data_IF_475579051214
#
_entry.id   IF_475579051214
#
_cell.length_a   1.000
_cell.length_b   1.000
_cell.length_c   1.000
_cell.angle_alpha   90.00
_cell.angle_beta   90.00
_cell.angle_gamma   90.00
#
_symmetry.space_group_name_H-M   'P 1'
#
loop_
_entity.id
_entity.type
_entity.pdbx_description
1 polymer ?
#
# COMPACT_ATOMS: atom_id res chain seq x y z
N UNK A 1 23.61 -26.05 62.86
CA UNK A 1 23.97 -25.07 61.46
C UNK A 1 22.77 -24.05 60.98
N UNK A 2 23.27 -23.25 61.20
CA UNK A 2 22.24 -22.00 60.88
C UNK A 2 21.92 -21.72 59.36
N UNK A 3 20.72 -21.72 59.36
CA UNK A 3 20.75 -21.31 58.07
C UNK A 3 20.77 -20.04 57.94
N UNK A 4 22.00 -19.61 56.72
CA UNK A 4 22.20 -18.17 56.48
C UNK A 4 21.46 -17.56 55.88
N UNK A 5 20.68 -16.44 56.17
CA UNK A 5 19.34 -15.66 56.07
C UNK A 5 19.64 -15.06 54.88
N UNK A 6 21.10 -14.79 54.73
CA UNK A 6 21.52 -13.65 53.69
C UNK A 6 21.74 -13.65 51.96
N UNK A 7 20.91 -14.69 51.39
CA UNK A 7 21.03 -15.18 50.10
C UNK A 7 19.49 -14.90 49.46
N UNK A 8 19.19 -13.63 48.87
CA UNK A 8 18.14 -13.11 48.04
C UNK A 8 17.79 -14.57 47.17
N UNK A 9 17.08 -15.09 46.87
CA UNK A 9 16.20 -16.14 45.89
C UNK A 9 17.13 -15.74 44.74
N UNK A 10 17.70 -16.49 43.96
CA UNK A 10 17.79 -15.83 42.40
C UNK A 10 16.37 -15.73 41.82
N UNK A 11 16.59 -14.68 40.88
CA UNK A 11 14.84 -13.71 40.20
C UNK A 11 15.43 -14.35 38.79
N UNK A 12 14.20 -15.54 38.81
CA UNK A 12 13.52 -16.19 37.99
C UNK A 12 13.08 -15.15 36.85
N UNK A 13 13.59 -15.07 35.35
CA UNK A 13 12.71 -14.33 34.59
C UNK A 13 11.63 -14.57 34.52
N UNK A 14 10.77 -13.44 33.55
CA UNK A 14 9.33 -13.42 33.72
C UNK A 14 8.97 -14.62 32.01
N UNK A 15 7.73 -15.00 32.54
CA UNK A 15 7.23 -15.85 31.23
C UNK A 15 7.28 -15.04 29.66
N UNK A 16 7.64 -15.54 28.85
CA UNK A 16 8.27 -15.08 27.91
C UNK A 16 6.41 -14.28 26.81
N UNK A 17 6.92 -13.33 26.53
CA UNK A 17 5.22 -12.71 25.84
C UNK A 17 5.48 -12.21 24.58
N UNK A 18 5.07 -12.34 24.14
CA UNK A 18 5.17 -11.49 22.49
C UNK A 18 4.46 -10.54 21.82
N UNK A 19 4.85 -9.19 21.19
CA UNK A 19 4.83 -7.95 21.47
C UNK A 19 4.81 -7.79 19.79
N UNK A 20 4.02 -7.18 19.38
CA UNK A 20 3.57 -7.05 17.89
C UNK A 20 3.77 -5.87 17.69
N UNK A 21 4.64 -5.18 16.59
CA UNK A 21 4.74 -3.89 16.17
C UNK A 21 5.33 -4.00 14.78
N UNK A 22 4.92 -2.75 13.50
CA UNK A 22 5.37 -2.54 12.90
C UNK A 22 6.64 -1.74 12.52
N UNK A 23 8.02 -2.62 12.20
CA UNK A 23 9.16 -2.38 11.80
C UNK A 23 9.16 -1.53 10.55
N UNK A 24 8.40 -1.59 9.64
CA UNK A 24 8.67 -0.67 8.53
C UNK A 24 6.96 -0.77 7.70
N UNK A 25 7.15 0.67 7.42
CA UNK A 25 6.12 0.47 6.16
C UNK A 25 6.42 0.76 4.86
N UNK A 26 6.37 0.00 3.96
CA UNK A 26 6.97 0.38 2.61
C UNK A 26 7.94 0.86 2.64
N UNK A 27 8.74 0.18 3.48
CA UNK A 27 10.11 -0.29 3.25
C UNK A 27 10.91 1.21 4.52
N UNK A 28 10.26 2.18 4.95
CA UNK A 28 10.31 3.19 5.57
C UNK A 28 9.80 2.89 7.24
N UNK A 29 10.87 3.20 8.24
CA UNK A 29 10.66 2.77 9.68
C UNK A 29 10.05 3.77 10.37
N UNK A 30 8.61 3.56 10.65
CA UNK A 30 7.61 4.88 11.18
C UNK A 30 8.52 4.67 12.88
N UNK A 31 8.44 6.34 13.27
CA UNK A 31 8.64 7.08 13.96
C UNK A 31 7.80 6.27 15.51
N UNK A 32 7.78 5.14 15.59
CA UNK A 32 7.04 4.50 17.47
C UNK A 32 8.15 4.58 18.35
N UNK A 33 7.56 4.26 19.66
CA UNK A 33 8.24 4.11 20.36
C UNK A 33 9.11 2.66 20.58
N UNK A 34 8.26 1.84 19.59
CA UNK A 34 9.46 0.30 20.19
C UNK A 34 10.37 0.74 18.67
N UNK A 35 10.68 1.53 17.99
CA UNK A 35 11.40 1.44 16.86
C UNK A 35 12.48 2.29 17.01
N UNK A 36 13.51 2.10 17.05
CA UNK A 36 15.30 2.89 17.03
C UNK A 36 14.69 4.64 16.23
N UNK A 37 15.21 5.38 17.16
CA UNK A 37 15.16 6.68 16.27
C UNK A 37 16.61 6.98 15.54
N UNK A 38 16.97 6.71 14.27
CA UNK A 38 17.63 6.30 13.90
C UNK A 38 17.69 8.19 13.69
N UNK A 39 18.45 8.79 14.14
CA UNK A 39 18.93 10.26 13.33
C UNK A 39 19.30 10.83 12.22
N UNK A 40 18.27 10.22 11.08
CA UNK A 40 18.17 10.73 9.70
C UNK A 40 17.58 11.61 9.55
N UNK A 41 18.86 12.80 9.21
CA UNK A 41 17.92 14.07 8.65
C UNK A 41 16.70 13.63 7.93
N UNK A 42 15.67 14.01 8.04
CA UNK A 42 14.73 14.17 7.50
C UNK A 42 14.66 13.22 6.12
N UNK A 43 14.02 12.13 6.65
CA UNK A 43 13.44 11.23 5.59
C UNK A 43 12.15 12.14 5.08
N UNK A 44 12.45 12.72 4.54
CA UNK A 44 11.23 13.03 2.94
C UNK A 44 11.01 12.25 2.32
N UNK A 45 9.44 11.77 2.37
CA UNK A 45 9.13 10.91 1.07
C UNK A 45 9.27 11.53 0.08
N UNK A 46 10.82 11.12 -0.44
CA UNK A 46 10.85 11.76 -1.69
C UNK A 46 9.87 10.53 -2.70
N UNK A 47 9.07 11.60 -3.31
CA UNK A 47 8.43 11.00 -4.60
C UNK A 47 8.75 9.46 -5.46
N UNK A 48 9.17 8.55 -5.17
CA UNK A 48 9.74 7.11 -5.84
C UNK A 48 9.26 7.37 -7.00
N UNK A 49 10.64 7.61 -8.11
CA UNK A 49 10.88 8.43 -9.02
C UNK A 49 10.44 6.79 -10.44
N UNK A 50 9.34 6.40 -10.58
CA UNK A 50 8.50 5.49 -10.46
C UNK A 50 9.53 5.07 -12.25
N UNK A 51 10.13 3.42 -12.24
CA UNK A 51 10.91 3.26 -13.55
C UNK A 51 9.93 3.58 -14.73
N UNK A 52 9.90 3.47 -15.63
CA UNK A 52 10.01 3.66 -16.89
C UNK A 52 8.45 3.00 -17.56
N UNK A 53 8.83 1.78 -17.49
CA UNK A 53 8.12 0.88 -17.81
C UNK A 53 6.65 0.62 -16.90
N UNK A 54 6.83 1.32 -15.49
CA UNK A 54 5.85 1.18 -14.73
C UNK A 54 5.03 2.79 -15.31
N UNK A 55 5.29 3.55 -15.46
CA UNK A 55 5.08 5.00 -16.05
C UNK A 55 4.00 4.75 -17.40
N UNK A 56 4.90 4.00 -18.27
CA UNK A 56 4.09 3.50 -19.67
C UNK A 56 3.01 3.16 -19.25
N UNK A 57 2.96 1.56 -18.16
CA UNK A 57 2.22 0.77 -17.59
C UNK A 57 0.69 1.20 -17.20
N UNK A 58 1.14 2.43 -15.90
CA UNK A 58 0.61 3.54 -15.70
C UNK A 58 -0.41 4.28 -16.62
N UNK A 59 0.24 4.99 -17.40
CA UNK A 59 -0.74 5.49 -18.76
C UNK A 59 -1.39 4.48 -19.53
N UNK A 60 -1.17 3.37 -19.83
CA UNK A 60 -2.20 2.32 -20.50
C UNK A 60 -3.52 2.54 -19.99
N UNK A 61 -2.76 2.19 -18.86
CA UNK A 61 -3.92 1.56 -17.70
C UNK A 61 -5.57 2.56 -17.68
N UNK A 62 -4.78 3.96 -17.49
CA UNK A 62 -5.38 5.02 -17.16
C UNK A 62 -6.35 5.51 -18.61
N UNK A 63 -5.64 5.55 -19.57
CA UNK A 63 -6.12 5.87 -21.03
C UNK A 63 -7.39 4.76 -21.22
N UNK A 64 -6.99 3.28 -20.91
CA UNK A 64 -7.79 2.55 -21.21
C UNK A 64 -9.27 2.32 -20.45
N UNK A 65 -8.90 2.70 -18.74
CA UNK A 65 -10.33 2.88 -17.94
C UNK A 65 -10.96 4.19 -18.13
N UNK A 66 -10.14 5.22 -18.25
CA UNK A 66 -11.02 6.81 -18.71
C UNK A 66 -11.50 6.72 -20.19
N UNK A 67 -11.17 6.25 -21.14
CA UNK A 67 -11.77 6.16 -22.30
C UNK A 67 -13.19 4.47 -22.33
N UNK A 68 -13.12 3.97 -21.06
CA UNK A 68 -14.10 3.03 -21.52
C UNK A 68 -15.31 3.80 -21.79
N UNK A 69 -16.32 2.71 -22.62
CA UNK A 69 -17.62 3.29 -23.39
C UNK A 69 -18.71 2.03 -22.95
N UNK A 70 -19.99 2.31 -22.87
CA UNK A 70 -20.71 0.87 -22.19
C UNK A 70 -21.20 0.60 -23.32
N UNK A 71 -21.01 1.04 -24.74
CA UNK A 71 -21.85 0.30 -25.71
C UNK A 71 -20.82 -0.66 -26.25
N UNK A 72 -19.71 -0.79 -26.38
CA UNK A 72 -18.53 -1.94 -26.79
C UNK A 72 -17.34 -1.78 -25.63
N UNK A 73 -18.04 -3.55 -25.62
CA UNK A 73 -17.49 -4.26 -24.51
C UNK A 73 -15.53 -4.53 -24.96
N UNK A 74 -14.67 -3.59 -24.71
CA UNK A 74 -13.35 -3.20 -25.12
C UNK A 74 -12.30 -4.36 -24.50
N UNK A 75 -12.00 -5.65 -25.10
CA UNK A 75 -11.15 -6.72 -24.58
C UNK A 75 -9.98 -5.94 -23.69
N UNK A 76 -9.79 -4.25 -24.22
CA UNK A 76 -8.25 -4.17 -23.37
C UNK A 76 -8.77 -3.68 -21.86
N UNK A 77 -10.50 -3.16 -21.76
CA UNK A 77 -10.76 -2.72 -20.23
C UNK A 77 -10.71 -4.18 -19.37
N UNK A 78 -11.43 -5.60 -19.84
CA UNK A 78 -11.30 -6.77 -19.67
C UNK A 78 -10.00 -7.34 -19.45
N UNK A 79 -8.64 -6.92 -20.36
CA UNK A 79 -7.45 -7.04 -19.74
C UNK A 79 -6.95 -6.55 -18.54
N UNK A 80 -7.10 -4.91 -18.44
CA UNK A 80 -6.41 -4.44 -17.37
C UNK A 80 -6.98 -4.59 -16.32
N UNK A 81 -8.19 -4.79 -16.16
CA UNK A 81 -8.98 -5.60 -14.78
C UNK A 81 -8.55 -7.16 -14.41
N UNK A 82 -7.91 -8.12 -15.46
CA UNK A 82 -7.42 -9.00 -15.06
C UNK A 82 -5.82 -8.59 -14.33
N UNK A 83 -5.33 -7.43 -15.50
CA UNK A 83 -4.25 -7.26 -14.66
C UNK A 83 -4.16 -6.73 -13.10
N UNK A 84 -5.12 -5.57 -12.90
CA UNK A 84 -5.14 -4.88 -11.74
C UNK A 84 -5.26 -5.70 -10.46
N UNK A 85 -5.98 -7.32 -10.97
CA UNK A 85 -6.31 -8.44 -10.31
C UNK A 85 -5.07 -9.40 -9.80
N UNK A 86 -4.22 -9.77 -10.84
CA UNK A 86 -3.62 -11.07 -10.62
C UNK A 86 -1.81 -10.64 -10.83
N UNK A 87 -1.34 -9.51 -11.03
CA UNK A 87 -0.21 -8.59 -11.13
C UNK A 87 0.17 -8.48 -9.61
N UNK A 88 1.29 -8.71 -9.11
CA UNK A 88 1.76 -8.74 -7.68
C UNK A 88 2.99 -7.54 -8.20
N UNK A 89 3.52 -6.81 -8.96
CA UNK A 89 4.30 -6.23 -9.76
C UNK A 89 3.76 -4.67 -9.63
N UNK A 90 2.60 -4.39 -9.57
CA UNK A 90 1.50 -2.97 -9.11
C UNK A 90 1.36 -2.56 -8.41
N UNK A 91 1.92 -2.88 -6.90
CA UNK A 91 1.83 -2.35 -5.48
C UNK A 91 2.83 -1.00 -5.41
N UNK A 92 3.88 -0.70 -6.12
CA UNK A 92 4.27 0.58 -6.39
C UNK A 92 3.62 1.27 -7.44
N UNK A 93 2.47 1.07 -7.68
CA UNK A 93 1.30 2.02 -8.57
C UNK A 93 0.09 2.21 -8.17
N UNK A 94 0.17 1.68 -7.03
CA UNK A 94 -1.44 2.08 -5.70
C UNK A 94 -1.56 3.16 -5.60
N UNK A 95 -0.19 3.41 -4.99
CA UNK A 95 -0.77 5.36 -4.99
C UNK A 95 -0.89 6.17 -5.75
N UNK A 96 -0.26 5.96 -7.28
CA UNK A 96 -0.95 7.11 -7.68
C UNK A 96 -2.18 6.40 -8.67
N UNK A 97 -2.72 5.40 -8.61
CA UNK A 97 -4.24 4.87 -9.30
C UNK A 97 -5.18 5.19 -8.17
N UNK A 98 -4.59 5.59 -6.50
CA UNK A 98 -5.22 5.90 -6.09
C UNK A 98 -5.92 7.22 -6.18
N UNK A 99 -4.76 8.02 -5.99
CA UNK A 99 -4.39 9.45 -6.24
C UNK A 99 -5.45 9.89 -7.74
N UNK A 100 -4.99 9.33 -8.79
CA UNK A 100 -6.09 9.22 -9.54
C UNK A 100 -7.28 9.05 -10.01
N UNK A 101 -7.89 7.54 -9.21
CA UNK A 101 -9.12 7.62 -9.37
C UNK A 101 -9.81 8.39 -8.73
N UNK A 102 -9.38 8.98 -7.33
CA UNK A 102 -10.24 9.92 -6.78
C UNK A 102 -10.53 11.06 -7.17
N UNK A 103 -8.89 11.32 -8.01
CA UNK A 103 -9.09 12.29 -8.67
C UNK A 103 -10.53 12.89 -9.49
N UNK A 104 -10.52 11.48 -10.38
CA UNK A 104 -11.79 11.48 -11.56
C UNK A 104 -12.98 11.16 -10.84
N UNK A 105 -13.14 10.51 -9.98
CA UNK A 105 -14.27 10.68 -9.11
C UNK A 105 -14.88 12.09 -8.31
N UNK A 106 -13.99 12.80 -7.85
CA UNK A 106 -14.07 13.99 -7.67
C UNK A 106 -14.71 14.35 -8.45
N UNK A 107 -13.83 14.95 -10.19
CA UNK A 107 -14.15 15.71 -11.25
C UNK A 107 -15.43 15.38 -12.03
N UNK A 108 -16.04 13.59 -12.03
CA UNK A 108 -16.90 13.78 -12.76
C UNK A 108 -17.88 12.81 -11.83
N UNK A 109 -18.62 13.33 -11.31
CA UNK A 109 -19.71 13.05 -10.72
C UNK A 109 -21.04 12.58 -11.27
N UNK A 110 -20.95 13.49 -12.53
CA UNK A 110 -22.35 12.96 -13.45
C UNK A 110 -22.01 11.75 -14.29
N UNK A 111 -20.78 11.25 -14.49
CA UNK A 111 -20.77 10.41 -15.66
C UNK A 111 -20.55 9.27 -14.68
N UNK A 112 -21.60 8.80 -14.87
CA UNK A 112 -22.31 7.17 -13.78
C UNK A 112 -21.66 5.92 -14.86
N UNK A 113 -21.61 5.92 -16.28
CA UNK A 113 -20.56 4.71 -16.50
C UNK A 113 -19.05 4.88 -16.20
N UNK A 114 -18.38 6.12 -16.20
CA UNK A 114 -16.95 6.21 -16.21
C UNK A 114 -17.14 5.45 -14.37
N UNK A 115 -17.93 6.54 -13.28
CA UNK A 115 -17.85 6.00 -11.88
C UNK A 115 -17.55 4.76 -11.64
N UNK A 116 -18.85 3.60 -12.53
CA UNK A 116 -18.89 2.56 -12.50
C UNK A 116 -17.40 1.68 -13.13
N UNK A 117 -17.14 2.03 -14.22
CA UNK A 117 -15.80 1.72 -14.46
C UNK A 117 -14.14 1.74 -13.32
N UNK A 118 -14.50 2.82 -12.58
CA UNK A 118 -13.48 3.14 -11.81
C UNK A 118 -13.76 2.07 -10.57
N UNK A 119 -14.89 2.48 -10.22
CA UNK A 119 -15.29 1.45 -8.39
C UNK A 119 -15.01 0.10 -9.42
N UNK A 120 -15.06 -0.93 -10.64
CA UNK A 120 -14.48 -1.78 -11.00
C UNK A 120 -13.48 -2.00 -10.74
N UNK A 121 -12.40 -0.48 -11.54
CA UNK A 121 -10.94 -0.91 -11.10
C UNK A 121 -10.60 -1.04 -9.65
N UNK A 122 -11.12 -0.02 -8.76
CA UNK A 122 -10.80 -0.35 -7.40
C UNK A 122 -11.04 -1.53 -6.65
N UNK A 123 -12.41 -1.80 -7.22
CA UNK A 123 -12.73 -3.73 -6.82
C UNK A 123 -11.96 -4.78 -7.26
N UNK A 124 -11.20 -4.16 -8.31
CA UNK A 124 -10.09 -5.38 -8.68
C UNK A 124 -8.67 -5.12 -8.05
N UNK A 125 -8.42 -4.20 -7.64
CA UNK A 125 -7.41 -3.52 -6.83
C UNK A 125 -6.97 -4.40 -4.88
N UNK A 126 -8.52 -4.41 -5.12
CA UNK A 126 -8.60 -5.07 -3.64
C UNK A 126 -8.58 -6.40 -3.39
#
# INVERSE_FOLDING_TARGET
VEYDKSTAPIACPLKPEVGLHWLAVNGCQPLTAENPSVVIAEAEEQPLSLPKELQQLYARIVGIVLSANPTTPTVGLSAVMKVLRTDTGIQELTPYLSRCFYQQVRANTRRLVLLRTIIGAIKSLL
#
